data_IF_581849749054
#
_entry.id   IF_581849749054
#
_cell.length_a   1.000
_cell.length_b   1.000
_cell.length_c   1.000
_cell.angle_alpha   90.00
_cell.angle_beta   90.00
_cell.angle_gamma   90.00
#
_symmetry.space_group_name_H-M   'P 1'
#
loop_
_entity.id
_entity.type
_entity.pdbx_description
1 polymer ?
#
# COMPACT_ATOMS: atom_id res chain seq x y z
N UNK A 1 -20.03 22.14 -11.28
CA UNK A 1 -20.45 20.91 -11.37
C UNK A 1 -19.50 19.63 -11.13
N UNK A 2 -18.49 20.05 -12.12
CA UNK A 2 -16.97 19.41 -11.83
C UNK A 2 -16.13 19.14 -10.07
N UNK A 3 -16.64 20.75 -9.87
CA UNK A 3 -15.86 21.19 -8.49
C UNK A 3 -16.68 20.50 -7.27
N UNK A 4 -17.84 20.22 -7.55
CA UNK A 4 -18.25 19.70 -6.03
C UNK A 4 -17.97 18.14 -6.42
N UNK A 5 -17.73 17.03 -7.47
CA UNK A 5 -17.77 15.88 -7.01
C UNK A 5 -15.94 15.96 -6.46
N UNK A 6 -14.89 16.77 -7.34
CA UNK A 6 -13.78 16.66 -6.56
C UNK A 6 -13.57 17.31 -5.23
N UNK A 7 -14.10 18.12 -4.53
CA UNK A 7 -14.59 18.30 -2.85
C UNK A 7 -14.92 17.02 -2.30
N UNK A 8 -16.09 16.35 -2.78
CA UNK A 8 -17.13 15.17 -2.12
C UNK A 8 -15.82 14.21 -2.18
N UNK A 9 -15.28 13.91 -3.16
CA UNK A 9 -13.78 12.70 -3.08
C UNK A 9 -12.64 12.93 -2.19
N UNK A 10 -12.72 14.32 -2.02
CA UNK A 10 -11.37 14.62 -1.00
C UNK A 10 -11.90 14.80 0.62
N UNK A 11 -13.68 14.54 0.57
CA UNK A 11 -14.53 14.20 1.86
C UNK A 11 -13.87 13.05 2.83
N UNK A 12 -13.33 13.34 4.06
CA UNK A 12 -12.86 12.15 5.08
C UNK A 12 -14.49 11.61 5.27
N UNK A 13 -15.74 11.72 4.61
CA UNK A 13 -16.94 11.20 4.96
C UNK A 13 -16.89 10.01 4.01
N UNK A 14 -16.45 9.58 3.02
CA UNK A 14 -16.17 8.77 1.89
C UNK A 14 -15.24 7.79 2.00
N UNK A 15 -14.35 7.91 2.82
CA UNK A 15 -12.85 7.33 3.13
C UNK A 15 -13.11 6.48 4.23
N UNK A 16 -13.05 4.91 4.56
CA UNK A 16 -13.12 4.45 6.08
C UNK A 16 -11.91 3.86 6.27
N UNK A 17 -11.35 4.21 7.36
CA UNK A 17 -9.86 3.35 7.29
C UNK A 17 -10.44 2.18 8.06
N UNK A 18 -9.33 0.30 7.24
CA UNK A 18 -9.77 -0.38 7.81
C UNK A 18 -9.44 -0.39 9.11
N UNK A 19 -10.07 -1.51 9.84
CA UNK A 19 -10.35 -1.53 11.03
C UNK A 19 -8.44 -2.56 11.12
N UNK A 20 -7.88 -2.36 12.94
CA UNK A 20 -6.35 -2.23 12.52
C UNK A 20 -5.24 -1.18 11.96
N UNK A 21 -5.72 -0.57 10.85
CA UNK A 21 -5.01 -0.15 10.11
C UNK A 21 -3.87 0.63 10.79
N UNK A 22 -4.07 1.47 11.43
CA UNK A 22 -3.38 2.44 12.39
C UNK A 22 -2.61 1.64 13.23
N UNK A 23 -3.36 0.37 13.68
CA UNK A 23 -2.18 -0.15 14.98
C UNK A 23 -1.37 -0.83 14.33
N UNK A 24 -1.83 -1.29 12.61
CA UNK A 24 -0.46 -2.34 12.16
C UNK A 24 0.74 -1.19 12.00
N UNK A 25 0.04 -0.11 11.47
CA UNK A 25 1.41 0.84 10.68
C UNK A 25 2.26 2.02 11.90
N UNK A 26 1.04 1.68 13.03
CA UNK A 26 1.85 2.62 14.58
C UNK A 26 3.09 1.17 14.65
N UNK A 27 3.20 0.38 14.93
CA UNK A 27 3.57 -0.97 15.28
C UNK A 27 4.94 -1.17 14.20
N UNK A 28 4.63 -1.43 13.08
CA UNK A 28 5.82 -1.24 12.05
C UNK A 28 6.68 -0.16 12.02
N UNK A 29 6.41 1.19 12.61
CA UNK A 29 7.21 2.40 12.92
C UNK A 29 7.91 2.03 14.24
N UNK A 30 7.18 1.48 15.28
CA UNK A 30 7.65 1.22 16.01
C UNK A 30 8.90 0.24 16.25
N UNK A 31 8.90 -0.55 15.37
CA UNK A 31 9.93 -1.71 14.90
C UNK A 31 11.13 -1.47 14.14
N UNK A 32 10.91 -0.03 13.37
CA UNK A 32 11.58 0.58 12.74
C UNK A 32 11.91 0.63 11.30
N UNK A 33 10.31 -0.22 10.76
CA UNK A 33 10.32 -0.03 9.39
C UNK A 33 10.04 1.44 8.78
N UNK A 34 10.74 1.72 7.70
CA UNK A 34 10.52 2.83 6.67
C UNK A 34 9.42 2.21 5.97
N UNK A 35 8.11 3.52 6.08
CA UNK A 35 7.12 3.05 4.82
C UNK A 35 6.83 3.74 3.89
N UNK A 36 6.16 3.58 2.72
CA UNK A 36 5.78 4.10 1.74
C UNK A 36 4.48 4.06 1.24
N UNK A 37 3.42 4.99 0.17
CA UNK A 37 2.51 5.25 -0.21
C UNK A 37 2.82 4.42 -1.86
N UNK A 38 2.48 3.98 -2.60
CA UNK A 38 2.41 3.40 -3.89
C UNK A 38 1.01 2.83 -4.55
N UNK A 39 -0.03 4.02 -5.25
CA UNK A 39 -0.96 3.69 -5.35
C UNK A 39 -1.31 4.07 -7.04
N UNK A 40 -2.20 3.61 -7.46
CA UNK A 40 -2.79 4.08 -8.77
C UNK A 40 -3.90 4.98 -8.40
N UNK A 41 -3.59 6.44 -7.75
CA UNK A 41 -4.29 7.31 -7.43
C UNK A 41 -3.68 8.90 -8.34
N UNK A 42 -4.54 9.85 -7.88
CA UNK A 42 -4.39 11.43 -8.31
C UNK A 42 -3.75 12.07 -6.88
N UNK A 43 -3.44 12.93 -7.15
CA UNK A 43 -2.43 13.96 -5.81
C UNK A 43 -3.32 14.35 -4.73
N UNK A 44 -4.69 14.04 -4.70
CA UNK A 44 -5.17 13.81 -3.57
C UNK A 44 -5.26 12.85 -2.29
N UNK A 45 -4.40 11.77 -2.65
CA UNK A 45 -4.31 10.75 -1.79
C UNK A 45 -3.52 11.98 -0.20
N UNK A 46 -2.50 12.43 -0.78
CA UNK A 46 -1.57 13.20 0.36
C UNK A 46 -2.69 13.66 1.39
N UNK A 47 -4.13 14.29 0.90
CA UNK A 47 -4.44 15.05 1.88
C UNK A 47 -5.94 14.00 2.70
N UNK A 48 -5.94 13.00 1.66
CA UNK A 48 -6.85 11.92 2.35
C UNK A 48 -6.48 11.03 3.25
N UNK A 49 -4.85 10.62 2.99
CA UNK A 49 -3.62 10.15 4.48
C UNK A 49 -3.97 11.37 5.61
N UNK A 50 -3.86 12.38 5.30
CA UNK A 50 -3.43 13.46 6.02
C UNK A 50 -5.38 13.56 7.03
N UNK A 51 -6.22 13.68 6.22
CA UNK A 51 -8.10 13.94 7.09
C UNK A 51 -7.57 12.35 7.74
N UNK A 52 -7.16 11.25 7.60
CA UNK A 52 -7.26 9.49 7.87
C UNK A 52 -6.36 9.69 9.35
N UNK A 53 -5.73 10.89 9.24
CA UNK A 53 -4.79 10.53 9.96
C UNK A 53 -3.46 9.23 10.27
N UNK A 54 -3.37 8.82 8.81
CA UNK A 54 -2.49 8.01 8.80
C UNK A 54 -1.18 8.63 7.89
N UNK A 55 -1.14 9.49 7.31
CA UNK A 55 -0.15 10.32 6.67
C UNK A 55 1.04 10.11 7.21
N UNK A 56 1.40 10.57 8.55
CA UNK A 56 2.52 10.92 9.36
C UNK A 56 2.89 9.24 9.61
N UNK A 57 2.94 8.21 9.36
CA UNK A 57 2.95 6.76 9.31
C UNK A 57 3.75 6.93 8.16
N UNK A 58 4.11 8.19 6.91
CA UNK A 58 4.83 7.32 5.56
C UNK A 58 5.84 8.13 5.24
N UNK A 59 7.18 7.87 4.40
CA UNK A 59 8.31 9.01 4.62
C UNK A 59 7.33 9.58 3.09
N UNK A 60 6.87 9.01 2.63
CA UNK A 60 6.61 9.50 1.04
C UNK A 60 5.40 8.59 0.36
N UNK A 61 4.27 9.38 -0.50
CA UNK A 61 3.42 9.17 -1.36
C UNK A 61 3.69 9.29 -2.65
N UNK A 62 3.61 7.96 -3.04
CA UNK A 62 4.24 8.13 -4.90
C UNK A 62 2.62 7.50 -5.72
N UNK A 63 1.99 8.56 -6.25
CA UNK A 63 0.74 8.03 -6.64
C UNK A 63 1.01 8.13 -8.30
N UNK A 64 0.27 7.37 -9.04
CA UNK A 64 0.26 7.06 -10.54
C UNK A 64 0.67 8.52 -11.39
N UNK A 65 -0.15 9.58 -11.01
CA UNK A 65 0.12 10.92 -11.53
C UNK A 65 1.49 11.85 -11.33
N UNK A 66 1.74 11.41 -9.94
CA UNK A 66 3.18 12.03 -9.71
C UNK A 66 4.13 11.43 -10.46
N UNK A 67 3.95 10.13 -10.33
CA UNK A 67 4.96 8.85 -11.08
C UNK A 67 5.04 8.72 -12.85
N UNK A 68 4.06 9.08 -13.67
CA UNK A 68 3.77 9.15 -15.03
C UNK A 68 3.33 7.69 -15.50
N UNK A 69 3.19 6.85 -14.88
CA UNK A 69 3.18 5.45 -14.39
C UNK A 69 2.23 4.95 -13.50
N UNK A 70 1.51 3.95 -13.86
CA UNK A 70 0.78 3.11 -12.95
C UNK A 70 0.76 2.00 -12.68
N UNK A 71 0.73 1.41 -11.13
CA UNK A 71 0.99 -0.30 -10.86
C UNK A 71 0.13 -1.17 -12.54
N UNK A 72 0.70 -1.49 -13.30
CA UNK A 72 1.53 -2.95 -12.90
C UNK A 72 3.03 -2.52 -13.52
N UNK A 73 3.32 -1.41 -14.32
CA UNK A 73 3.98 -0.57 -14.40
C UNK A 73 5.28 -0.98 -14.03
N UNK A 74 6.59 -1.43 -13.71
CA UNK A 74 8.12 -1.55 -13.12
C UNK A 74 8.22 -0.57 -12.86
N UNK A 75 8.49 0.57 -13.38
CA UNK A 75 8.68 2.21 -13.02
C UNK A 75 8.17 2.92 -11.45
N UNK A 76 6.74 2.45 -11.42
CA UNK A 76 6.72 2.80 -10.01
C UNK A 76 6.83 2.40 -8.92
N UNK A 77 7.35 0.98 -9.14
CA UNK A 77 8.20 0.20 -8.48
C UNK A 77 9.37 0.61 -7.90
N UNK A 78 10.47 0.72 -9.45
CA UNK A 78 11.75 1.27 -9.06
C UNK A 78 11.99 2.77 -8.93
N UNK A 79 11.01 3.76 -8.85
CA UNK A 79 10.80 5.18 -8.38
C UNK A 79 10.57 4.75 -6.60
N UNK A 80 9.75 4.09 -6.50
CA UNK A 80 9.71 3.54 -5.16
C UNK A 80 10.78 3.13 -3.90
N UNK A 81 11.33 1.95 -4.34
CA UNK A 81 12.72 2.06 -3.97
C UNK A 81 13.61 2.80 -4.41
N UNK A 82 13.76 3.98 -5.34
CA UNK A 82 15.01 4.99 -5.18
C UNK A 82 14.47 6.07 -4.01
N UNK A 83 12.92 6.26 -4.12
CA UNK A 83 12.39 6.96 -2.83
C UNK A 83 12.99 6.73 -1.42
N UNK A 84 12.97 5.25 -1.06
CA UNK A 84 13.17 4.23 -0.33
C UNK A 84 14.95 4.33 0.36
N UNK A 85 15.46 4.40 -0.90
CA UNK A 85 16.86 3.90 -0.67
C UNK A 85 17.49 2.97 -0.34
N UNK A 86 16.68 1.65 -0.63
CA UNK A 86 16.33 0.26 -0.34
C UNK A 86 16.54 -0.35 -2.01
N UNK A 87 17.66 -1.69 -1.78
CA UNK A 87 17.35 -2.68 -2.92
C UNK A 87 16.16 -3.24 -2.85
N UNK A 88 15.55 -4.32 -3.96
CA UNK A 88 14.36 -4.59 -4.00
C UNK A 88 14.19 -5.73 -2.65
N UNK A 89 15.41 -6.65 -3.15
CA UNK A 89 15.06 -7.36 -1.58
C UNK A 89 15.00 -7.05 -0.32
N UNK A 90 15.07 -6.12 0.41
CA UNK A 90 14.83 -5.65 1.33
C UNK A 90 13.33 -4.80 1.65
N UNK A 91 12.87 -4.77 0.02
CA UNK A 91 11.45 -4.34 0.47
C UNK A 91 10.54 -5.08 -0.17
N UNK A 92 9.14 -5.00 1.03
CA UNK A 92 7.77 -6.10 0.84
C UNK A 92 6.80 -4.79 0.53
N UNK A 93 5.89 -4.82 -0.49
CA UNK A 93 4.83 -4.44 -1.75
C UNK A 93 3.59 -5.30 -0.37
N UNK A 94 2.85 -4.13 0.15
CA UNK A 94 1.76 -4.61 0.42
C UNK A 94 0.01 -4.39 -0.38
N UNK A 95 -0.76 -4.95 -0.98
CA UNK A 95 -1.99 -4.44 -1.70
C UNK A 95 -2.96 -5.73 -1.99
N UNK A 96 -4.04 -5.02 -2.20
CA UNK A 96 -5.05 -6.07 -2.91
C UNK A 96 -5.18 -6.43 -3.91
N UNK A 97 -4.58 -6.44 -4.63
CA UNK A 97 -4.22 -6.42 -6.52
C UNK A 97 -3.38 -7.38 -6.56
N UNK A 98 -3.64 -8.67 -7.15
CA UNK A 98 -2.97 -9.71 -7.44
C UNK A 98 -1.76 -8.91 -8.92
N UNK A 99 -2.56 -8.16 -9.72
CA UNK A 99 -1.77 -8.05 -10.75
C UNK A 99 -0.69 -6.65 -10.33
N UNK A 100 -1.57 -5.93 -10.38
CA UNK A 100 -0.93 -4.54 -9.59
C UNK A 100 0.16 -3.75 -8.57
N UNK A 101 -0.26 -5.22 -7.29
CA UNK A 101 0.37 -5.38 -6.48
C UNK A 101 1.17 -6.54 -6.51
N UNK A 102 0.45 -7.70 -5.98
CA UNK A 102 1.84 -9.04 -5.65
C UNK A 102 2.48 -9.18 -6.66
N UNK A 103 2.29 -9.21 -8.17
CA UNK A 103 2.60 -9.77 -9.15
C UNK A 103 3.64 -8.74 -9.63
N UNK A 104 3.15 -7.64 -9.61
CA UNK A 104 4.12 -6.71 -10.26
C UNK A 104 5.50 -6.09 -9.29
N UNK A 105 5.39 -6.07 -8.06
CA UNK A 105 6.43 -6.02 -6.92
C UNK A 105 7.37 -6.71 -6.98
N UNK A 106 6.91 -8.10 -6.99
CA UNK A 106 7.67 -9.16 -7.18
C UNK A 106 8.82 -9.27 -8.36
N UNK A 107 7.81 -8.87 -9.64
CA UNK A 107 8.72 -8.41 -10.97
C UNK A 107 9.67 -8.17 -10.86
N UNK A 108 9.86 -6.89 -9.83
CA UNK A 108 11.26 -6.03 -9.80
C UNK A 108 12.16 -6.63 -8.78
N UNK A 109 11.27 -7.42 -8.22
CA UNK A 109 12.60 -8.60 -7.30
C UNK A 109 12.03 -8.23 -5.26
N UNK A 110 10.73 -7.64 -5.13
CA UNK A 110 10.45 -7.25 -3.91
C UNK A 110 9.68 -8.42 -3.47
N UNK A 111 9.87 -8.16 -2.12
CA UNK A 111 8.58 -9.22 -1.20
C UNK A 111 7.43 -8.64 -1.56
N UNK A 112 6.44 -9.51 -1.87
CA UNK A 112 5.54 -8.56 -1.62
C UNK A 112 3.95 -9.82 -1.05
N UNK A 113 2.98 -9.18 -0.33
CA UNK A 113 1.68 -9.35 0.36
C UNK A 113 0.62 -9.25 -0.03
N UNK A 114 -0.69 -10.43 -0.11
CA UNK A 114 -2.13 -9.71 -1.08
C UNK A 114 -3.04 -9.73 -0.25
N UNK A 115 -3.59 -8.48 0.60
CA UNK A 115 -4.12 -8.29 1.49
C UNK A 115 -5.72 -8.79 0.66
N UNK A 116 -6.02 -9.82 1.08
CA UNK A 116 -7.46 -10.61 0.87
C UNK A 116 -8.76 -11.24 1.80
N UNK A 117 -9.51 -10.23 1.69
CA UNK A 117 -10.76 -11.60 2.58
C UNK A 117 -11.02 -12.85 1.72
N UNK A 118 -11.00 -13.88 3.07
CA UNK A 118 -11.69 -14.91 2.31
C UNK A 118 -12.60 -14.89 2.10
N UNK A 119 -12.92 -15.86 0.61
CA UNK A 119 -13.34 -16.10 0.10
C UNK A 119 -14.01 -15.29 -0.99
N UNK A 120 -13.09 -14.43 -1.23
CA UNK A 120 -13.03 -13.45 -2.64
C UNK A 120 -12.68 -13.70 -3.58
N UNK A 121 -13.61 -14.17 -4.65
CA UNK A 121 -12.89 -14.53 -6.40
C UNK A 121 -12.18 -15.80 -6.23
N UNK A 122 -11.82 -16.11 -7.51
CA UNK A 122 -10.89 -17.37 -7.76
C UNK A 122 -9.89 -17.02 -6.90
N UNK A 123 -9.13 -18.08 -6.45
CA UNK A 123 -7.95 -18.14 -5.64
C UNK A 123 -6.79 -17.83 -6.21
N UNK A 124 -6.17 -16.85 -6.41
CA UNK A 124 -4.90 -16.65 -6.75
C UNK A 124 -3.69 -17.64 -6.55
N UNK A 125 -2.83 -17.80 -7.54
CA UNK A 125 -1.53 -18.69 -7.56
C UNK A 125 -0.38 -18.11 -6.61
N UNK A 126 -1.07 -18.11 -5.28
CA UNK A 126 0.30 -17.14 -4.28
C UNK A 126 0.54 -18.20 -3.45
N UNK A 127 1.16 -18.33 -2.89
CA UNK A 127 1.56 -19.36 -1.81
C UNK A 127 0.63 -18.73 -0.17
N UNK A 128 0.13 -19.52 0.17
CA UNK A 128 -0.81 -18.93 1.71
C UNK A 128 0.15 -18.19 2.66
N UNK A 129 1.34 -18.57 2.65
CA UNK A 129 1.77 -17.44 3.62
C UNK A 129 2.49 -15.70 3.14
N UNK A 130 2.35 -15.82 1.70
CA UNK A 130 2.14 -14.25 1.75
C UNK A 130 0.59 -13.68 1.26
N UNK A 131 -0.69 -14.56 1.27
CA UNK A 131 -2.13 -13.54 1.80
C UNK A 131 -2.64 -13.53 3.40
N UNK A 132 -2.71 -12.21 3.18
CA UNK A 132 -3.54 -11.53 3.97
C UNK A 132 -4.69 -11.48 4.33
N UNK A 133 -5.36 -12.26 5.40
CA UNK A 133 -6.94 -11.85 5.35
C UNK A 133 -6.66 -10.52 5.93
N UNK A 134 -6.37 -9.93 6.40
CA UNK A 134 -6.64 -8.81 7.32
C UNK A 134 -4.95 -8.41 7.87
N UNK A 135 -5.15 -6.58 7.79
CA UNK A 135 -3.58 -6.15 8.58
C UNK A 135 -3.12 -6.73 9.68
N UNK A 136 -3.93 -7.06 10.53
CA UNK A 136 -3.31 -7.44 11.65
C UNK A 136 -2.56 -9.07 11.26
N UNK A 137 -2.68 -10.01 10.19
CA UNK A 137 -1.90 -11.03 9.88
C UNK A 137 -0.86 -10.42 9.77
N UNK A 138 -0.55 -9.07 8.99
CA UNK A 138 0.32 -8.90 8.42
C UNK A 138 1.81 -8.23 9.84
N UNK A 139 0.66 -8.09 11.04
CA UNK A 139 1.45 -7.44 12.49
C UNK A 139 1.90 -8.69 13.22
N UNK A 140 0.98 -9.91 12.91
CA UNK A 140 1.90 -10.88 13.34
C UNK A 140 3.28 -11.76 12.70
N UNK A 141 2.95 -11.31 11.43
CA UNK A 141 4.39 -11.70 10.91
C UNK A 141 5.35 -10.66 11.12
N UNK A 142 5.24 -9.63 11.36
CA UNK A 142 6.32 -8.79 12.21
C UNK A 142 6.78 -8.70 13.35
N UNK A 143 5.97 -9.45 14.14
CA UNK A 143 6.28 -9.70 15.38
C UNK A 143 7.13 -11.12 15.68
N UNK A 144 7.10 -11.94 14.63
CA UNK A 144 7.48 -13.34 14.86
C UNK A 144 9.47 -13.16 14.21
N UNK A 145 9.61 -12.06 13.60
CA UNK A 145 11.05 -12.00 13.09
C UNK A 145 11.40 -10.57 14.36
#
# INVERSE_FOLDING_TARGET
MAENLYQDYCSAQNWEVLPGASETLSRCRQRGFRMGVVSNFDNRLEKILSRCDLRHHFEFVLTSEAAGFAKPDRKIFEEALRLGGVPPGQAAHVGDDYTRDYRAARAVGMHSFLLRAAGQGEEPVVPPEHVLPTLSHLLALIEKG
#
